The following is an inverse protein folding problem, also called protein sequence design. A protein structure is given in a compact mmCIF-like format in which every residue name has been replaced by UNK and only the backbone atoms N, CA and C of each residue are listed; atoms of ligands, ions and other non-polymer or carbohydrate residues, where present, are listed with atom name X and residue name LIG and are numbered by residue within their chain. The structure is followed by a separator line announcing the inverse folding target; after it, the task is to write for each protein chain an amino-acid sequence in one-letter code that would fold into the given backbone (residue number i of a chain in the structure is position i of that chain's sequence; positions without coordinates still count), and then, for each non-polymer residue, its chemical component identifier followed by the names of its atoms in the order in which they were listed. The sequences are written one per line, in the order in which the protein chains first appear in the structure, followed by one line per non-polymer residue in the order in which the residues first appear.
data_IF_358809873044
#
_entry.id   IF_358809873044
#
_cell.length_a   1.000
_cell.length_b   1.000
_cell.length_c   1.000
_cell.angle_alpha   90.00
_cell.angle_beta   90.00
_cell.angle_gamma   90.00
#
_symmetry.space_group_name_H-M   'P 1'
#
loop_
_entity.id
_entity.type
_entity.pdbx_description
1 polymer ?
#
# COMPACT_ATOMS: atom_id res chain seq x y z
N UNK A 1 6.31 -11.87 -24.58
CA UNK A 1 5.83 -10.15 -24.10
C UNK A 1 6.79 -10.13 -22.70
N UNK A 2 7.66 -9.74 -22.79
CA UNK A 2 8.31 -9.23 -21.26
C UNK A 2 7.83 -9.16 -20.39
N UNK A 3 7.51 -9.55 -19.21
CA UNK A 3 7.36 -9.47 -17.52
C UNK A 3 8.13 -8.54 -17.00
N UNK A 4 8.23 -7.32 -17.60
CA UNK A 4 9.02 -6.47 -17.27
C UNK A 4 8.67 -5.99 -15.76
N UNK A 5 9.90 -5.65 -15.33
CA UNK A 5 9.45 -5.75 -13.41
C UNK A 5 8.46 -4.61 -13.26
N UNK A 6 7.70 -4.62 -13.21
CA UNK A 6 6.32 -3.89 -12.45
C UNK A 6 6.90 -2.78 -11.16
N UNK A 7 7.63 -3.44 -10.40
CA UNK A 7 8.17 -3.65 -8.86
C UNK A 7 9.22 -2.38 -9.17
N UNK A 8 9.22 -1.49 -8.14
CA UNK A 8 9.76 -0.38 -7.62
C UNK A 8 11.09 -0.65 -7.62
N UNK A 9 12.31 -0.13 -8.13
CA UNK A 9 13.34 -0.09 -8.59
C UNK A 9 13.93 0.82 -6.92
N UNK A 10 14.79 0.18 -6.22
CA UNK A 10 15.28 1.07 -5.30
C UNK A 10 16.93 1.39 -5.05
N UNK A 11 16.78 2.38 -5.40
CA UNK A 11 18.91 2.42 -5.69
C UNK A 11 19.60 2.43 -4.10
N UNK A 12 20.51 1.74 -4.08
CA UNK A 12 20.81 1.35 -3.00
C UNK A 12 21.63 2.32 -1.75
N UNK A 13 21.92 3.93 -2.77
CA UNK A 13 22.11 5.02 -2.28
C UNK A 13 20.39 5.21 -1.55
N UNK A 14 19.70 5.31 -1.92
CA UNK A 14 18.32 5.25 -0.95
C UNK A 14 18.25 4.60 0.00
N UNK A 15 18.92 3.35 0.63
CA UNK A 15 18.60 2.80 1.83
C UNK A 15 18.76 3.65 3.12
N UNK A 16 19.71 4.65 3.09
CA UNK A 16 19.65 5.74 3.92
C UNK A 16 18.74 6.91 4.51
N UNK A 17 17.58 6.67 3.47
CA UNK A 17 16.16 7.35 3.47
C UNK A 17 15.09 5.85 4.25
N UNK A 18 15.14 5.19 3.31
CA UNK A 18 14.03 4.12 2.90
C UNK A 18 13.94 3.04 3.94
N UNK A 19 15.50 2.82 4.66
CA UNK A 19 16.02 1.78 5.14
C UNK A 19 16.33 0.58 4.79
N UNK A 20 17.08 -0.68 5.24
CA UNK A 20 17.71 -1.53 4.55
C UNK A 20 16.64 -2.69 4.33
N UNK A 21 16.61 -3.22 3.34
CA UNK A 21 16.00 -4.29 2.65
C UNK A 21 15.60 -5.88 4.03
N UNK A 22 14.42 -5.84 4.28
CA UNK A 22 14.46 -7.36 4.73
C UNK A 22 14.32 -8.45 4.27
N UNK A 23 15.63 -9.37 4.47
CA UNK A 23 16.12 -10.70 3.98
C UNK A 23 14.89 -11.42 3.13
N UNK A 24 15.24 -11.30 1.58
CA UNK A 24 13.83 -12.25 1.24
C UNK A 24 12.86 -11.67 0.63
N UNK A 25 12.82 -10.51 0.93
CA UNK A 25 11.19 -9.40 0.66
C UNK A 25 11.93 -8.50 0.20
N UNK A 26 11.00 -7.42 -0.26
CA UNK A 26 11.08 -5.91 -1.11
C UNK A 26 10.23 -4.93 0.19
N UNK A 27 10.55 -5.50 1.14
CA UNK A 27 10.21 -4.56 2.39
C UNK A 27 11.56 -4.00 2.67
N UNK A 28 11.44 -2.36 2.72
CA UNK A 28 12.29 -1.68 3.50
C UNK A 28 12.13 -0.74 4.85
N UNK A 29 12.70 -1.30 5.87
CA UNK A 29 12.64 -1.02 6.64
C UNK A 29 13.44 0.13 7.46
N UNK A 30 13.11 1.16 8.00
CA UNK A 30 13.77 1.96 8.44
C UNK A 30 13.27 2.11 10.25
N UNK A 31 13.66 2.63 10.98
CA UNK A 31 13.61 3.08 12.41
C UNK A 31 14.24 4.33 12.92
N UNK A 32 12.94 5.19 13.14
CA UNK A 32 13.68 6.73 13.92
C UNK A 32 12.66 7.46 14.72
N UNK A 33 13.12 8.20 15.37
CA UNK A 33 12.14 9.47 16.28
C UNK A 33 10.67 9.82 15.54
N UNK A 34 9.55 9.51 15.93
CA UNK A 34 8.46 10.32 15.62
C UNK A 34 8.83 11.62 14.76
N UNK A 35 9.43 12.02 15.22
CA UNK A 35 9.69 13.72 14.53
C UNK A 35 10.14 13.63 13.32
N UNK A 36 10.72 12.41 12.86
CA UNK A 36 11.04 12.46 11.46
C UNK A 36 10.12 11.85 10.48
N UNK A 37 9.24 11.33 10.92
CA UNK A 37 8.11 10.71 10.35
C UNK A 37 7.27 11.41 9.17
N UNK A 38 7.56 12.46 8.88
CA UNK A 38 7.05 13.36 7.95
C UNK A 38 7.86 14.05 7.17
N UNK A 39 8.97 13.98 7.73
CA UNK A 39 10.50 14.41 6.51
C UNK A 39 10.59 12.98 5.76
N UNK A 40 10.70 11.63 6.48
CA UNK A 40 10.41 10.86 5.72
C UNK A 40 9.17 9.87 4.60
N UNK A 41 7.87 10.42 5.41
CA UNK A 41 7.05 10.18 4.66
C UNK A 41 7.01 11.28 3.17
N UNK A 42 7.65 12.32 2.95
CA UNK A 42 7.70 12.97 2.18
C UNK A 42 9.09 12.84 0.73
N UNK A 43 10.06 12.53 1.32
CA UNK A 43 11.00 11.76 0.89
C UNK A 43 10.64 10.37 0.23
N UNK A 44 9.92 9.69 0.35
CA UNK A 44 9.25 8.70 0.03
C UNK A 44 8.20 8.95 -0.98
N UNK A 45 7.62 9.52 -0.76
CA UNK A 45 6.44 10.07 -1.74
C UNK A 45 7.09 10.85 -3.24
N UNK A 46 7.37 11.87 -2.52
CA UNK A 46 8.36 12.82 -3.91
C UNK A 46 9.08 12.09 -4.92
N UNK A 47 9.48 10.43 -4.47
CA UNK A 47 10.52 10.03 -5.11
C UNK A 47 10.12 8.82 -5.95
N UNK A 48 8.82 8.32 -5.04
CA UNK A 48 8.81 6.80 -5.48
C UNK A 48 6.72 7.45 -5.45
N UNK A 49 6.63 8.09 -5.75
CA UNK A 49 4.97 8.57 -6.13
C UNK A 49 4.19 8.26 -5.35
N UNK A 50 2.74 8.49 -5.65
CA UNK A 50 1.54 7.95 -4.82
C UNK A 50 1.27 6.73 -3.96
N UNK A 51 1.61 6.42 -2.54
CA UNK A 51 1.83 5.17 -1.55
C UNK A 51 0.30 4.96 -1.16
N UNK A 52 -0.14 4.25 -0.66
CA UNK A 52 -1.22 3.67 0.59
C UNK A 52 -0.41 2.85 1.36
N UNK A 53 -1.62 3.23 2.36
CA UNK A 53 -1.01 1.98 3.81
C UNK A 53 -1.46 0.06 3.12
N UNK A 54 -1.27 -0.75 3.58
CA UNK A 54 -1.58 -2.12 3.24
C UNK A 54 -3.14 -2.48 3.13
N UNK A 55 -3.38 -1.44 3.78
CA UNK A 55 -5.30 -1.59 3.92
C UNK A 55 -6.00 -0.83 2.64
N UNK A 56 -5.42 0.22 2.33
CA UNK A 56 -5.68 1.01 1.01
C UNK A 56 -5.06 0.08 -0.28
N UNK A 57 -4.41 -0.85 -0.40
CA UNK A 57 -4.41 -1.71 -1.55
C UNK A 57 -5.52 -2.38 -2.05
N UNK A 58 -6.70 -2.46 -1.17
CA UNK A 58 -8.04 -3.22 -1.81
C UNK A 58 -9.09 -2.17 -2.23
N UNK A 59 -8.00 -0.59 -2.57
CA UNK A 59 -9.05 -0.07 -3.01
C UNK A 59 -8.49 -0.50 -4.88
N UNK A 60 -7.31 -0.78 -4.71
CA UNK A 60 -6.77 -0.78 -6.35
C UNK A 60 -7.02 -2.19 -6.71
N UNK A 61 -6.67 -3.36 -6.25
CA UNK A 61 -7.07 -4.54 -6.32
C UNK A 61 -7.72 -5.19 -5.56
N UNK A 62 -8.64 -5.91 -6.21
CA UNK A 62 -9.65 -6.91 -5.66
C UNK A 62 -9.41 -7.80 -4.59
N UNK A 63 -8.21 -7.60 -3.77
CA UNK A 63 -7.74 -8.60 -2.61
C UNK A 63 -8.13 -8.67 -1.74
N UNK A 64 -7.64 -9.60 -0.55
CA UNK A 64 -7.87 -9.36 0.71
C UNK A 64 -6.64 -8.90 1.66
N UNK A 65 -6.65 -8.47 2.50
CA UNK A 65 -5.34 -7.46 3.58
C UNK A 65 -4.56 -8.83 3.46
N UNK A 66 -5.13 -10.04 4.00
CA UNK A 66 -4.17 -11.03 3.91
C UNK A 66 -3.26 -11.56 3.04
N UNK A 67 -4.41 -11.64 1.74
CA UNK A 67 -3.42 -11.53 0.41
C UNK A 67 -2.30 -10.59 0.07
N UNK A 68 -1.93 -9.07 0.74
CA UNK A 68 -1.78 -7.93 0.14
C UNK A 68 -0.38 -8.16 1.06
N UNK A 69 -0.53 -8.71 3.07
CA UNK A 69 0.23 -8.92 3.97
C UNK A 69 1.49 -9.79 3.12
N UNK A 70 0.65 -11.49 2.49
CA UNK A 70 1.37 -12.42 2.19
C UNK A 70 2.53 -12.37 1.34
N UNK A 71 1.72 -10.89 -0.31
CA UNK A 71 2.40 -10.36 -1.33
C UNK A 71 3.90 -9.47 -0.86
N UNK A 72 3.56 -9.15 0.35
CA UNK A 72 4.70 -8.33 0.51
C UNK A 72 5.70 -9.04 1.36
N UNK A 73 5.30 -10.38 2.24
CA UNK A 73 6.40 -11.26 2.59
C UNK A 73 7.04 -12.46 1.53
N UNK A 74 6.55 -12.21 0.45
CA UNK A 74 6.90 -13.14 -0.74
C UNK A 74 8.23 -12.34 -1.42
N UNK A 75 8.16 -11.33 -1.32
CA UNK A 75 8.84 -10.11 -2.16
C UNK A 75 8.31 -9.69 -3.67
N UNK A 76 7.30 -10.01 -3.62
CA UNK A 76 6.18 -9.99 -4.45
C UNK A 76 5.36 -8.65 -4.92
N UNK A 77 5.85 -7.74 -4.10
CA UNK A 77 5.19 -6.14 -3.57
C UNK A 77 6.49 -5.77 -2.50
N UNK A 78 6.45 -4.48 -3.09
CA UNK A 78 7.68 -3.23 -2.71
C UNK A 78 6.67 -2.53 -1.57
N UNK A 79 7.43 -2.70 -0.03
CA UNK A 79 6.91 -1.75 0.88
C UNK A 79 7.57 -1.21 1.83
N UNK A 80 7.46 -0.09 2.04
CA UNK A 80 8.49 1.15 2.39
C UNK A 80 7.53 1.22 4.51
N UNK A 81 8.55 0.35 5.64
CA UNK A 81 8.06 0.73 6.77
C UNK A 81 8.84 1.83 7.46
N UNK A 82 8.12 2.36 8.11
CA UNK A 82 9.28 3.33 9.39
C UNK A 82 8.24 3.23 10.82
N UNK A 83 9.49 2.61 11.57
CA UNK A 83 9.28 1.96 13.02
C UNK A 83 9.52 3.39 13.92
N UNK A 84 8.32 3.90 14.63
CA UNK A 84 8.69 4.96 15.67
C UNK A 84 9.14 4.31 16.75
N UNK A 85 10.64 4.66 17.17
CA UNK A 85 11.38 4.73 18.40
C UNK A 85 11.37 5.53 19.17
N UNK A 86 10.37 5.32 20.91
CA UNK A 86 10.68 6.30 21.84
C UNK A 86 11.33 6.15 22.79
N UNK A 87 12.23 6.47 22.98
CA UNK A 87 13.67 6.17 24.04
C UNK A 87 12.90 6.74 25.37
N UNK A 88 13.29 5.72 26.44
CA UNK A 88 12.73 5.51 27.45
C UNK A 88 13.86 5.61 28.39
N UNK A 89 14.32 6.80 29.16
CA UNK A 89 14.86 6.51 29.97
C UNK A 89 14.19 6.06 31.56
N UNK A 90 15.18 5.04 31.91
CA UNK A 90 14.86 4.20 33.14
C UNK A 90 16.18 5.37 33.84
N UNK A 91 15.36 5.14 35.02
CA UNK A 91 15.82 6.03 36.20
C UNK A 91 17.08 4.95 36.61
N UNK A 92 17.45 3.85 36.32
CA UNK A 92 18.62 3.14 36.49
C UNK A 92 18.43 2.06 35.16
N UNK A 93 19.43 2.22 34.88
CA UNK A 93 19.26 1.05 33.35
C UNK A 93 19.85 2.06 31.55
N UNK A 94 20.28 0.78 30.82
CA UNK A 94 20.51 1.51 29.73
C UNK A 94 19.03 1.67 28.95
N UNK A 95 19.42 2.30 28.06
CA UNK A 95 17.87 2.89 27.65
C UNK A 95 16.91 1.82 26.55
N UNK A 96 15.54 1.52 26.77
CA UNK A 96 15.13 0.69 26.10
C UNK A 96 14.54 1.30 25.19
N UNK A 97 14.58 1.45 23.91
CA UNK A 97 14.02 1.37 22.90
C UNK A 97 12.37 0.62 22.62
N UNK A 98 11.64 1.23 23.17
CA UNK A 98 9.83 0.87 22.24
C UNK A 98 10.13 0.90 21.59
N UNK A 99 9.41 -0.04 20.25
CA UNK A 99 9.01 0.11 18.96
C UNK A 99 6.82 0.02 18.90
N UNK A 100 6.78 1.33 18.85
CA UNK A 100 5.69 1.92 19.62
C UNK A 100 4.12 1.84 18.29
N UNK A 101 4.56 2.10 17.21
CA UNK A 101 3.94 1.90 16.01
C UNK A 101 4.46 2.30 14.35
N UNK A 102 3.97 1.44 13.69
CA UNK A 102 4.66 1.64 11.85
C UNK A 102 4.01 2.12 10.89
N UNK A 103 4.65 3.07 10.53
CA UNK A 103 4.11 3.72 9.07
C UNK A 103 4.19 2.35 7.91
N UNK A 104 3.31 2.06 6.84
CA UNK A 104 3.75 1.33 5.79
C UNK A 104 2.87 2.09 4.80
N UNK A 105 3.57 2.08 3.34
CA UNK A 105 3.73 2.51 2.66
C UNK A 105 3.50 1.46 1.24
N UNK A 106 2.94 0.95 0.38
CA UNK A 106 2.30 0.24 -0.65
C UNK A 106 2.38 1.34 -2.05
N UNK A 107 3.20 1.15 -2.87
CA UNK A 107 3.16 1.88 -4.07
C UNK A 107 2.09 1.70 -4.97
N UNK A 108 1.15 3.11 -5.31
CA UNK A 108 0.53 2.73 -6.14
C UNK A 108 0.01 2.29 -7.28
N UNK A 109 1.68 2.42 -8.18
CA UNK A 109 1.81 1.71 -9.55
C UNK A 109 1.95 0.42 -9.00
N UNK A 110 2.37 -0.14 -8.14
CA UNK A 110 2.44 -1.56 -7.65
C UNK A 110 1.14 -1.96 -7.63
N UNK A 111 0.44 -1.30 -7.23
CA UNK A 111 -1.26 -2.24 -6.80
C UNK A 111 -2.22 -2.25 -8.44
N UNK A 112 -1.74 -1.15 -8.83
CA UNK A 112 -2.20 -1.55 -10.40
C UNK A 112 -1.74 -2.23 -11.45
N UNK A 113 -0.38 -2.82 -11.06
CA UNK A 113 0.04 -3.68 -11.85
C UNK A 113 -0.64 -5.23 -11.21
N UNK A 114 -0.63 -5.03 -10.17
CA UNK A 114 -1.05 -6.07 -9.11
C UNK A 114 -2.64 -6.48 -9.90
N UNK A 115 -3.50 -5.33 -9.77
CA UNK A 115 -5.25 -5.12 -10.75
C UNK A 115 -4.79 -5.77 -12.23
N UNK A 116 -4.25 -5.67 -12.79
CA UNK A 116 -3.86 -5.57 -14.41
C UNK A 116 -3.27 -7.35 -14.11
N UNK A 117 -2.57 -7.95 -13.54
CA UNK A 117 -1.77 -9.06 -13.75
C UNK A 117 -3.93 -9.93 -13.04
N UNK A 118 -4.14 -9.72 -11.95
CA UNK A 118 -5.41 -10.34 -11.67
C UNK A 118 -6.48 -10.66 -12.70
N UNK A 119 -6.97 -9.55 -13.39
CA UNK A 119 -7.86 -9.03 -14.45
C UNK A 119 -7.61 -9.81 -15.94
N UNK A 120 -5.82 -10.31 -16.18
CA UNK A 120 -5.40 -10.79 -17.02
C UNK A 120 -5.85 -12.09 -16.76
N UNK A 121 -5.39 -12.55 -15.39
CA UNK A 121 -5.58 -14.10 -14.91
C UNK A 121 -7.38 -14.49 -14.92
N UNK A 122 -8.24 -13.27 -14.88
CA UNK A 122 -9.99 -13.95 -14.99
C UNK A 122 -10.30 -14.18 -16.10
N UNK A 123 -9.33 -13.18 -17.05
CA UNK A 123 -9.69 -13.29 -18.91
C UNK A 123 -9.20 -14.79 -19.00
N UNK A 124 -8.03 -14.63 -19.05
CA UNK A 124 -7.46 -16.69 -18.82
C UNK A 124 -8.59 -18.06 -18.61
N UNK A 125 -9.42 -17.30 -17.47
CA UNK A 125 -10.11 -18.53 -16.73
C UNK A 125 -11.35 -18.47 -17.12
N UNK A 126 -11.53 -17.58 -18.23
CA UNK A 126 -12.71 -17.54 -18.92
C UNK A 126 -14.31 -17.23 -17.76
N UNK A 127 -13.60 -16.26 -16.69
CA UNK A 127 -14.33 -15.32 -15.37
C UNK A 127 -15.09 -14.54 -15.85
N UNK A 128 -13.94 -13.68 -16.70
CA UNK A 128 -14.55 -12.28 -16.97
C UNK A 128 -14.16 -12.39 -18.25
N UNK A 129 -15.13 -11.28 -19.16
CA UNK A 129 -14.69 -11.05 -20.47
C UNK A 129 -14.06 -10.23 -20.57
N UNK A 130 -13.23 -9.26 -21.72
CA UNK A 130 -12.64 -8.20 -21.56
C UNK A 130 -13.43 -6.78 -21.83
N UNK A 131 -14.53 -7.30 -22.19
CA UNK A 131 -16.15 -6.22 -22.49
C UNK A 131 -17.06 -5.62 -21.07
N UNK A 132 -16.61 -7.24 -20.15
CA UNK A 132 -17.62 -6.42 -18.63
C UNK A 132 -16.49 -5.89 -17.91
N UNK A 133 -15.07 -6.02 -18.30
CA UNK A 133 -14.35 -4.95 -17.40
C UNK A 133 -14.14 -3.73 -17.83
N UNK A 134 -14.20 -3.63 -19.53
CA UNK A 134 -14.39 -2.03 -20.16
C UNK A 134 -15.48 -1.48 -20.11
N UNK A 135 -16.46 -1.96 -19.29
CA UNK A 135 -18.02 -1.62 -19.31
C UNK A 135 -18.04 -0.96 -17.76
N UNK A 136 -17.28 -1.03 -16.61
CA UNK A 136 -17.24 -0.69 -15.71
C UNK A 136 -16.14 0.60 -15.82
N UNK A 137 -16.50 1.20 -16.32
CA UNK A 137 -15.66 3.08 -16.38
C UNK A 137 -16.38 3.26 -14.86
N UNK A 138 -14.88 3.67 -13.94
CA UNK A 138 -15.52 4.71 -13.10
C UNK A 138 -16.49 5.96 -13.22
N UNK A 139 -17.29 5.85 -12.40
CA UNK A 139 -17.87 7.42 -12.48
C UNK A 139 -17.30 8.54 -12.08
N UNK A 140 -16.50 9.61 -13.08
CA UNK A 140 -15.74 10.68 -13.35
C UNK A 140 -16.63 11.96 -13.03
N UNK A 141 -17.97 11.68 -13.25
CA UNK A 141 -18.91 13.05 -12.73
C UNK A 141 -19.51 13.00 -11.38
N UNK A 142 -19.24 12.12 -10.46
CA UNK A 142 -19.72 12.19 -9.11
C UNK A 142 -20.98 11.58 -9.20
N UNK A 143 -22.02 11.31 -10.26
CA UNK A 143 -22.89 10.39 -9.47
C UNK A 143 -22.80 9.33 -8.57
N UNK A 144 -21.71 8.50 -8.32
CA UNK A 144 -21.56 7.99 -7.28
C UNK A 144 -21.99 8.46 -5.62
N UNK A 145 -21.91 10.10 -5.44
CA UNK A 145 -22.58 10.86 -4.49
C UNK A 145 -24.62 10.65 -4.31
N UNK A 146 -24.60 10.59 -5.78
CA UNK A 146 -25.84 10.15 -5.68
C UNK A 146 -26.66 9.05 -5.77
N UNK A 147 -25.42 7.77 -5.67
CA UNK A 147 -25.92 6.37 -5.33
C UNK A 147 -26.73 6.04 -4.94
N UNK A 148 -27.86 5.75 -5.00
CA UNK A 148 -29.35 5.20 -4.33
C UNK A 148 -29.23 3.96 -3.44
N UNK A 149 -27.90 4.44 -2.65
CA UNK A 149 -27.87 2.61 -1.83
C UNK A 149 -28.85 2.53 -0.77
N UNK A 150 -29.04 1.45 -0.44
CA UNK A 150 -29.90 1.18 0.71
C UNK A 150 -30.01 2.06 1.89
N UNK A 151 -28.50 2.28 2.40
CA UNK A 151 -28.01 3.17 3.39
C UNK A 151 -28.33 5.00 3.16
N UNK A 152 -28.58 5.38 1.70
CA UNK A 152 -28.99 6.81 1.76
C UNK A 152 -30.66 6.46 2.21
N UNK A 153 -31.17 5.46 1.19
CA UNK A 153 -32.57 5.26 1.25
C UNK A 153 -33.31 5.10 2.49
N UNK A 154 -32.46 4.60 3.74
CA UNK A 154 -32.54 3.78 5.32
C UNK A 154 -32.40 5.42 5.98
N UNK A 155 -31.88 6.44 5.51
CA UNK A 155 -31.46 7.95 6.06
C UNK A 155 -32.57 8.61 6.12
N UNK A 156 -33.13 8.58 4.89
CA UNK A 156 -34.75 9.58 4.29
C UNK A 156 -35.75 8.90 4.28
N UNK A 157 -35.75 8.01 4.96
CA UNK A 157 -36.87 7.30 5.50
C UNK A 157 -37.40 7.81 6.96
N UNK A 158 -36.23 8.28 7.63
CA UNK A 158 -36.24 8.79 9.47
C UNK A 158 -36.47 10.22 9.37
N UNK A 159 -36.77 10.65 8.83
CA UNK A 159 -36.91 12.19 8.82
C UNK A 159 -38.61 12.57 8.08
#
# INVERSE_FOLDING_TARGET
METGNHLIQVPEEMHRVVGEPVPGTRLYRKEGPESEISYWSDAVLDRFGPMVSPGGVTMYAPVSRAAVHLRIKLGKMTAFAFYMTTPKRKWFGKPEVKRELGIFYVPVSECRAWKAELEKRAIEKGVLTREELEGETPDWHGWFMDWNSEFVKARTKKK
#
